data_IF_243311884802
#
_entry.id   IF_243311884802
#
_cell.length_a   1.000
_cell.length_b   1.000
_cell.length_c   1.000
_cell.angle_alpha   90.00
_cell.angle_beta   90.00
_cell.angle_gamma   90.00
#
_symmetry.space_group_name_H-M   'P 1'
#
loop_
_entity.id
_entity.type
_entity.pdbx_description
1 polymer ?
#
# COMPACT_ATOMS: atom_id res chain seq x y z
N UNK A 1 0.84 13.68 27.45
CA UNK A 1 0.60 14.75 26.35
C UNK A 1 -1.15 15.19 26.44
N UNK A 2 -2.22 14.44 26.66
CA UNK A 2 -3.48 14.62 26.90
C UNK A 2 -3.74 15.55 28.44
N UNK A 3 -2.71 15.86 28.62
CA UNK A 3 -3.03 16.13 30.41
C UNK A 3 -2.02 17.82 30.31
N UNK A 4 -1.76 18.27 29.12
CA UNK A 4 -1.40 20.01 29.04
C UNK A 4 -2.14 20.80 27.93
N UNK A 5 -1.23 21.91 28.75
CA UNK A 5 -2.41 22.97 28.49
C UNK A 5 -2.62 23.08 26.37
N UNK A 6 -1.43 22.15 25.87
CA UNK A 6 -1.71 22.60 24.74
C UNK A 6 -2.61 21.43 24.27
N UNK A 7 -2.70 20.57 24.50
CA UNK A 7 -3.32 19.60 24.41
C UNK A 7 -5.11 19.36 23.59
N UNK A 8 -5.86 20.73 24.16
CA UNK A 8 -6.56 21.28 23.05
C UNK A 8 -6.16 21.49 21.74
N UNK A 9 -5.43 21.86 21.59
CA UNK A 9 -5.05 22.27 19.94
C UNK A 9 -4.56 21.20 19.02
N UNK A 10 -4.55 20.18 19.66
CA UNK A 10 -4.65 18.77 19.21
C UNK A 10 -5.25 17.84 18.76
N UNK A 11 -6.58 18.31 19.82
CA UNK A 11 -7.49 17.47 19.91
C UNK A 11 -8.68 17.88 18.50
N UNK A 12 -8.35 17.72 17.67
CA UNK A 12 -9.09 18.02 16.27
C UNK A 12 -10.30 16.97 15.97
N UNK A 13 -11.46 17.56 15.92
CA UNK A 13 -12.35 16.39 15.59
C UNK A 13 -12.15 16.10 14.03
N UNK A 14 -12.82 14.59 13.67
CA UNK A 14 -12.16 13.88 12.45
C UNK A 14 -12.31 14.44 11.15
N UNK A 15 -13.50 15.27 10.49
CA UNK A 15 -13.83 16.03 9.52
C UNK A 15 -12.31 16.99 9.30
N UNK A 16 -12.18 17.71 10.53
CA UNK A 16 -10.74 18.83 10.42
C UNK A 16 -9.39 17.90 10.28
N UNK A 17 -8.83 16.73 10.27
CA UNK A 17 -8.07 15.89 10.18
C UNK A 17 -7.98 15.74 8.75
N UNK A 18 -9.14 15.17 8.49
CA UNK A 18 -9.08 14.43 7.17
C UNK A 18 -8.77 15.51 5.98
N UNK A 19 -8.98 17.22 6.08
CA UNK A 19 -9.28 18.23 5.60
C UNK A 19 -7.61 18.78 5.97
N UNK A 20 -7.38 18.66 6.61
CA UNK A 20 -5.31 18.87 7.30
C UNK A 20 -4.58 17.81 6.24
N UNK A 21 -5.02 16.66 6.51
CA UNK A 21 -4.42 15.61 5.63
C UNK A 21 -4.71 16.03 3.96
N UNK A 22 -5.55 16.42 3.61
CA UNK A 22 -5.54 16.66 2.49
C UNK A 22 -4.61 17.62 2.06
N UNK A 23 -5.02 18.82 2.90
CA UNK A 23 -4.06 19.90 2.77
C UNK A 23 -2.59 19.57 2.67
N UNK A 24 -2.31 18.49 3.58
CA UNK A 24 -0.54 18.03 3.60
C UNK A 24 -0.48 17.33 2.32
N UNK A 25 -1.29 16.45 1.80
CA UNK A 25 -0.84 15.69 0.50
C UNK A 25 -0.65 16.74 -0.28
N UNK A 26 -1.82 18.12 -0.54
CA UNK A 26 -2.12 18.73 -1.65
C UNK A 26 -0.56 19.52 -1.38
N UNK A 27 0.36 19.84 -0.66
CA UNK A 27 1.19 20.55 -0.07
C UNK A 27 2.71 19.44 -0.52
N UNK A 28 2.17 18.27 -0.28
CA UNK A 28 3.36 16.98 -0.58
C UNK A 28 3.03 17.01 -2.26
N UNK A 29 2.18 17.11 -2.79
CA UNK A 29 2.32 16.98 -4.12
C UNK A 29 3.03 18.30 -4.97
N UNK A 30 2.64 19.22 -4.75
CA UNK A 30 3.02 20.34 -5.05
C UNK A 30 4.43 20.94 -5.34
N UNK A 31 5.00 20.10 -3.90
CA UNK A 31 6.35 20.75 -3.33
C UNK A 31 7.60 20.12 -3.81
N UNK A 32 8.33 20.37 -4.31
CA UNK A 32 9.68 19.65 -4.82
C UNK A 32 9.78 18.42 -3.79
N UNK A 33 10.38 17.56 -4.37
CA UNK A 33 10.63 16.24 -3.68
C UNK A 33 11.87 16.60 -2.59
N UNK A 34 12.95 17.19 -2.88
CA UNK A 34 14.12 17.52 -2.08
C UNK A 34 13.56 18.84 -0.96
N UNK A 35 12.68 18.86 -0.79
CA UNK A 35 12.26 20.32 0.32
C UNK A 35 11.30 19.38 1.57
N UNK A 36 10.93 18.44 0.83
CA UNK A 36 9.46 17.54 2.16
C UNK A 36 9.84 15.93 2.11
N UNK A 37 9.43 15.20 0.34
CA UNK A 37 9.52 13.61 0.75
C UNK A 37 10.98 13.77 1.56
N UNK A 38 11.93 13.84 0.67
CA UNK A 38 13.28 13.28 0.64
C UNK A 38 13.97 13.24 2.51
N UNK A 39 14.23 14.66 2.85
CA UNK A 39 14.50 14.55 4.56
C UNK A 39 13.18 14.17 5.56
N UNK A 40 12.39 13.82 5.10
CA UNK A 40 11.19 13.67 5.90
C UNK A 40 11.48 11.93 5.99
N UNK A 41 11.69 11.46 5.00
CA UNK A 41 11.48 9.97 4.45
C UNK A 41 13.05 9.37 5.28
N UNK A 42 13.78 10.08 4.76
CA UNK A 42 15.20 9.93 6.09
C UNK A 42 15.46 9.81 7.20
N UNK A 43 14.66 10.83 7.82
CA UNK A 43 14.32 10.52 9.64
C UNK A 43 13.53 9.88 9.81
N UNK A 44 12.41 9.42 8.37
CA UNK A 44 11.39 8.47 9.23
C UNK A 44 11.90 7.28 9.15
N UNK A 45 13.36 6.72 8.21
CA UNK A 45 13.73 5.45 8.10
C UNK A 45 14.19 4.80 9.60
N UNK A 46 14.92 5.74 9.95
CA UNK A 46 15.97 5.71 11.47
C UNK A 46 14.86 5.63 12.73
N UNK A 47 13.61 5.96 12.54
CA UNK A 47 12.78 5.77 13.87
C UNK A 47 11.83 4.77 12.93
N UNK A 48 11.92 4.08 12.28
CA UNK A 48 10.82 2.78 11.65
C UNK A 48 12.14 1.91 11.42
N UNK A 49 13.27 1.61 11.55
CA UNK A 49 14.05 0.48 12.19
C UNK A 49 14.31 0.29 12.86
N UNK A 50 14.41 1.73 13.89
CA UNK A 50 14.92 1.32 15.17
C UNK A 50 13.41 0.62 15.67
N UNK A 51 12.13 1.62 15.93
CA UNK A 51 11.06 1.14 16.70
C UNK A 51 11.18 -0.51 15.65
N UNK A 52 11.39 -1.61 14.78
CA UNK A 52 11.18 -2.76 14.10
C UNK A 52 12.33 -3.51 14.81
N UNK A 53 13.53 -3.49 14.93
CA UNK A 53 14.47 -3.57 16.11
C UNK A 53 14.11 -4.15 17.68
N UNK A 54 13.72 -2.80 18.09
CA UNK A 54 13.11 -2.92 19.56
C UNK A 54 12.09 -4.12 19.26
N UNK A 55 10.88 -3.86 18.86
CA UNK A 55 9.81 -4.62 18.57
C UNK A 55 10.06 -6.09 18.41
N UNK A 56 11.12 -6.24 17.75
CA UNK A 56 11.81 -7.56 17.59
C UNK A 56 12.21 -8.41 18.78
N UNK A 57 12.84 -7.58 19.18
CA UNK A 57 13.45 -7.75 20.56
C UNK A 57 12.86 -8.05 21.78
N UNK A 58 11.84 -7.53 21.66
CA UNK A 58 10.87 -7.50 22.57
C UNK A 58 9.99 -8.79 22.70
N UNK A 59 9.34 -9.01 21.39
CA UNK A 59 8.82 -10.51 21.16
C UNK A 59 9.98 -11.27 21.16
N UNK A 60 11.12 -11.62 21.11
CA UNK A 60 12.17 -12.67 21.19
C UNK A 60 12.44 -13.03 23.06
N UNK A 61 12.13 -11.93 23.66
CA UNK A 61 12.40 -11.88 24.98
C UNK A 61 11.31 -12.32 25.70
N UNK A 62 9.94 -11.21 25.52
CA UNK A 62 9.05 -11.93 26.20
C UNK A 62 8.14 -12.88 25.94
N UNK A 63 8.57 -13.47 24.68
CA UNK A 63 7.91 -14.52 24.02
C UNK A 63 6.36 -14.78 24.18
N UNK A 64 5.30 -13.72 24.35
CA UNK A 64 4.03 -13.81 24.07
C UNK A 64 3.23 -14.60 23.99
N UNK A 65 2.34 -15.06 24.66
CA UNK A 65 1.21 -15.57 24.23
C UNK A 65 0.39 -15.67 22.88
N UNK A 66 0.31 -16.60 22.36
CA UNK A 66 -0.58 -15.81 21.34
C UNK A 66 -2.42 -16.22 21.67
N UNK A 67 -2.64 -15.27 21.71
CA UNK A 67 -4.41 -15.75 22.44
C UNK A 67 -5.38 -16.23 21.25
N UNK A 68 -4.69 -15.40 20.01
CA UNK A 68 -5.46 -15.54 18.93
C UNK A 68 -5.66 -16.96 17.82
N UNK A 69 -6.99 -17.66 17.83
CA UNK A 69 -6.57 -19.30 17.97
C UNK A 69 -6.24 -19.12 16.32
N UNK A 70 -5.80 -20.21 15.68
CA UNK A 70 -4.89 -20.72 14.58
C UNK A 70 -5.74 -20.67 13.00
N UNK A 71 -6.57 -20.84 13.74
CA UNK A 71 -8.02 -20.82 12.64
C UNK A 71 -9.75 -20.43 13.34
N UNK A 72 -9.91 -19.57 12.91
CA UNK A 72 -11.55 -18.72 13.54
C UNK A 72 -12.15 -19.24 12.47
N UNK A 73 -13.75 -18.99 12.85
CA UNK A 73 -14.71 -19.36 12.35
C UNK A 73 -14.78 -18.76 10.50
N UNK A 74 -14.56 -17.62 10.59
CA UNK A 74 -14.23 -16.40 10.06
C UNK A 74 -13.47 -16.85 8.58
N UNK A 75 -13.02 -18.21 8.32
CA UNK A 75 -12.11 -18.72 6.76
C UNK A 75 -13.51 -18.85 6.01
N UNK A 76 -14.68 -19.06 6.55
CA UNK A 76 -15.93 -19.39 5.36
C UNK A 76 -16.21 -18.40 5.25
N UNK A 77 -16.36 -16.76 5.69
CA UNK A 77 -16.85 -15.64 5.75
C UNK A 77 -17.43 -15.03 6.72
N UNK A 78 -18.40 -14.38 6.86
CA UNK A 78 -19.29 -13.47 7.35
C UNK A 78 -18.10 -12.89 8.38
N UNK A 79 -16.79 -12.59 8.63
CA UNK A 79 -16.05 -11.96 9.61
C UNK A 79 -17.19 -10.41 10.12
N UNK A 80 -16.86 -9.92 11.04
CA UNK A 80 -17.36 -8.40 11.29
C UNK A 80 -16.40 -7.33 10.64
N UNK A 81 -14.84 -7.64 10.18
CA UNK A 81 -14.50 -6.48 9.88
C UNK A 81 -14.20 -6.79 8.37
N UNK A 82 -14.03 -7.88 7.87
CA UNK A 82 -14.29 -8.36 6.38
C UNK A 82 -15.23 -9.66 6.16
N UNK A 83 -16.27 -9.60 5.59
CA UNK A 83 -17.38 -10.38 5.65
C UNK A 83 -17.06 -11.36 4.14
N UNK A 84 -16.39 -11.08 3.19
CA UNK A 84 -16.13 -12.32 2.54
C UNK A 84 -15.11 -13.42 3.19
N UNK A 85 -15.19 -14.60 1.96
CA UNK A 85 -14.45 -15.09 2.22
C UNK A 85 -12.96 -15.30 2.98
N UNK A 86 -11.90 -16.47 3.15
CA UNK A 86 -10.25 -16.12 3.38
C UNK A 86 -9.76 -15.81 1.99
N UNK A 87 -10.11 -16.53 0.97
CA UNK A 87 -9.87 -16.68 -0.71
C UNK A 87 -11.20 -16.51 -1.53
N UNK A 88 -10.71 -15.37 -2.12
CA UNK A 88 -9.88 -14.57 -2.52
C UNK A 88 -9.54 -13.75 -1.49
N UNK A 89 -10.23 -13.33 -0.68
CA UNK A 89 -10.04 -11.48 0.23
C UNK A 89 -8.46 -11.44 0.91
N UNK A 90 -8.06 -12.66 1.00
CA UNK A 90 -6.90 -12.46 1.87
C UNK A 90 -5.21 -11.65 1.34
N UNK A 91 -5.92 -12.07 -0.59
CA UNK A 91 -4.73 -11.41 -1.01
C UNK A 91 -5.23 -10.20 -1.06
N UNK A 92 -6.46 -9.48 -1.24
CA UNK A 92 -6.66 -8.47 -1.38
C UNK A 92 -6.65 -7.17 -0.40
N UNK A 93 -6.84 -8.23 1.06
CA UNK A 93 -6.91 -7.30 2.58
C UNK A 93 -5.77 -6.85 2.76
N UNK A 94 -4.82 -7.96 2.53
CA UNK A 94 -3.28 -7.95 3.28
C UNK A 94 -2.56 -7.32 2.30
N UNK A 95 -2.38 -5.97 2.19
CA UNK A 95 -1.67 -5.30 1.60
C UNK A 95 -0.32 -4.94 1.79
N UNK A 96 0.43 -5.28 0.76
CA UNK A 96 2.12 -5.01 0.57
C UNK A 96 2.74 -6.13 1.42
N UNK A 97 2.35 -7.08 0.74
CA UNK A 97 3.11 -8.66 1.70
C UNK A 97 3.73 -9.31 0.33
N UNK A 98 3.58 -10.78 -0.02
CA UNK A 98 4.16 -11.42 -1.13
C UNK A 98 4.81 -10.59 -2.28
N UNK A 99 3.74 -9.79 -2.81
CA UNK A 99 3.43 -9.20 -3.84
C UNK A 99 2.96 -7.87 -3.51
N UNK A 100 3.80 -6.47 -3.62
CA UNK A 100 3.03 -5.30 -3.67
C UNK A 100 3.42 -4.21 -5.16
N UNK A 101 2.07 -3.78 -5.53
CA UNK A 101 2.06 -3.18 -6.45
C UNK A 101 2.17 -1.86 -6.38
N UNK A 102 2.20 -0.89 -5.09
CA UNK A 102 2.38 -0.21 -4.48
C UNK A 102 4.08 0.51 -4.91
N UNK A 103 4.37 -0.55 -4.25
CA UNK A 103 6.04 -0.51 -4.27
C UNK A 103 6.72 -0.33 -5.30
N UNK A 104 6.36 -1.88 -6.73
CA UNK A 104 6.56 -1.80 -7.54
C UNK A 104 7.18 -0.16 -8.84
N UNK A 105 5.81 0.15 -8.43
CA UNK A 105 5.58 1.64 -9.12
C UNK A 105 6.58 2.69 -7.90
N UNK A 106 6.71 2.84 -6.73
CA UNK A 106 7.52 4.10 -6.37
C UNK A 106 8.50 3.75 -6.62
N UNK A 107 9.13 2.13 -6.13
CA UNK A 107 10.47 2.10 -6.37
C UNK A 107 11.05 2.18 -7.92
N UNK A 108 10.24 2.40 -8.97
CA UNK A 108 10.74 2.92 -10.51
C UNK A 108 10.95 4.27 -10.39
N UNK A 109 10.51 4.99 -9.14
CA UNK A 109 10.88 6.64 -8.79
C UNK A 109 11.63 6.54 -7.88
N UNK A 110 12.61 5.97 -7.09
CA UNK A 110 13.22 6.09 -6.45
C UNK A 110 14.51 5.10 -6.43
N UNK A 111 14.43 3.93 -6.49
CA UNK A 111 15.63 2.81 -6.25
C UNK A 111 16.87 3.00 -7.44
N UNK A 112 16.19 3.39 -8.82
CA UNK A 112 16.96 3.30 -9.82
C UNK A 112 17.78 4.64 -9.64
N UNK A 113 17.43 5.21 -9.08
CA UNK A 113 18.32 7.07 -9.22
C UNK A 113 19.07 7.23 -8.24
N UNK A 114 18.70 6.07 -6.83
CA UNK A 114 19.34 6.13 -5.89
C UNK A 114 20.71 5.71 -6.22
N UNK A 115 20.45 4.34 -6.71
CA UNK A 115 21.80 3.53 -6.90
C UNK A 115 22.82 3.91 -8.20
N UNK A 116 24.26 3.39 -7.89
CA UNK A 116 24.40 4.05 -9.12
C UNK A 116 25.03 2.73 -10.23
N UNK A 117 24.71 1.56 -9.53
CA UNK A 117 25.17 0.06 -10.45
C UNK A 117 24.19 -1.04 -10.29
N UNK A 118 23.76 -1.65 -11.14
CA UNK A 118 22.96 -2.62 -10.75
C UNK A 118 22.68 -3.24 -9.76
N UNK A 119 24.13 -3.85 -9.46
CA UNK A 119 24.42 -4.80 -8.48
C UNK A 119 24.02 -4.30 -7.01
N UNK A 120 23.53 -2.90 -6.89
CA UNK A 120 23.09 -2.65 -5.53
C UNK A 120 21.75 -2.88 -5.58
N UNK A 121 21.04 -3.07 -6.26
CA UNK A 121 19.31 -3.35 -6.44
C UNK A 121 18.97 -4.39 -5.68
N UNK A 122 19.56 -4.99 -4.82
CA UNK A 122 19.38 -5.60 -3.63
C UNK A 122 19.23 -4.71 -3.01
N UNK A 123 19.16 -3.53 -2.88
CA UNK A 123 18.77 -2.61 -1.68
C UNK A 123 16.79 -2.56 -1.75
N UNK A 124 16.47 -2.79 -3.22
CA UNK A 124 15.32 -2.83 -3.01
C UNK A 124 14.56 -3.82 -2.49
N UNK A 125 15.27 -5.05 -2.92
CA UNK A 125 15.09 -6.32 -2.16
C UNK A 125 14.92 -6.55 -0.71
N UNK A 126 15.88 -5.70 -0.27
CA UNK A 126 16.20 -5.70 1.35
C UNK A 126 15.43 -5.31 1.80
N UNK A 127 15.00 -3.98 1.44
CA UNK A 127 13.71 -3.25 1.69
C UNK A 127 11.91 -4.06 1.88
N UNK A 128 11.99 -4.83 0.74
CA UNK A 128 10.85 -5.90 0.75
C UNK A 128 10.68 -6.56 1.86
N UNK A 129 11.91 -7.15 2.39
CA UNK A 129 12.42 -8.09 3.51
C UNK A 129 12.20 -7.49 4.42
N UNK A 130 12.52 -6.45 4.56
CA UNK A 130 12.13 -5.77 6.26
C UNK A 130 10.39 -5.46 6.18
N UNK A 131 10.19 -5.11 5.27
CA UNK A 131 8.66 -4.58 5.28
C UNK A 131 7.75 -6.04 5.37
N UNK A 132 8.65 -7.30 4.42
CA UNK A 132 7.09 -8.82 5.27
C UNK A 132 7.62 -8.74 6.66
N UNK A 133 8.86 -8.93 7.33
CA UNK A 133 9.01 -8.49 8.40
C UNK A 133 8.32 -7.72 9.80
N UNK A 134 7.88 -6.98 9.39
CA UNK A 134 7.08 -5.38 9.98
C UNK A 134 5.32 -6.49 9.63
N UNK A 135 5.34 -6.79 9.04
CA UNK A 135 3.99 -7.59 8.68
C UNK A 135 4.05 -8.81 9.66
N UNK A 136 4.91 -9.36 9.57
CA UNK A 136 4.99 -10.60 11.39
C UNK A 136 4.41 -10.16 12.81
N UNK A 137 5.46 -9.17 12.40
CA UNK A 137 5.66 -8.46 14.08
C UNK A 137 4.07 -7.67 14.11
N UNK A 138 3.33 -7.64 13.01
CA UNK A 138 1.96 -6.76 13.28
C UNK A 138 1.28 -7.90 13.27
N UNK A 139 1.38 -9.09 13.16
CA UNK A 139 0.68 -10.40 13.22
C UNK A 139 0.49 -10.80 14.80
N UNK A 140 1.96 -10.10 15.27
CA UNK A 140 2.42 -10.88 16.67
C UNK A 140 1.35 -9.94 17.38
N UNK A 141 1.35 -8.59 17.20
CA UNK A 141 1.03 -7.74 17.81
C UNK A 141 -0.37 -7.74 18.32
N UNK A 142 -1.00 -8.10 16.72
CA UNK A 142 -2.58 -8.16 17.17
C UNK A 142 -2.74 -9.11 17.59
N UNK A 143 -2.49 -10.87 17.23
CA UNK A 143 -2.73 -11.69 17.75
C UNK A 143 -2.33 -12.41 19.25
N UNK A 144 -1.32 -11.33 19.96
CA UNK A 144 -1.68 -11.24 21.60
C UNK A 144 -2.50 -10.82 21.83
N UNK A 145 -3.40 -10.29 21.62
CA UNK A 145 -4.65 -9.16 22.34
C UNK A 145 -5.65 -10.76 22.42
N UNK A 146 -6.53 -10.28 23.09
CA UNK A 146 -7.56 -11.35 23.42
C UNK A 146 -8.84 -11.12 22.02
N UNK A 147 -9.24 -12.48 21.22
CA UNK A 147 -10.17 -11.93 20.18
C UNK A 147 -10.99 -10.89 20.67
N UNK A 148 -11.92 -11.13 21.49
CA UNK A 148 -12.64 -10.22 21.73
C UNK A 148 -12.73 -8.34 21.94
N UNK A 149 -11.35 -8.67 22.82
CA UNK A 149 -10.72 -7.09 22.73
C UNK A 149 -10.42 -6.50 21.55
N UNK A 150 -9.77 -7.51 20.47
CA UNK A 150 -8.97 -7.14 19.06
C UNK A 150 -10.23 -6.84 18.40
N UNK A 151 -11.30 -7.74 18.22
CA UNK A 151 -12.91 -7.13 17.71
C UNK A 151 -13.64 -6.11 18.35
N UNK A 152 -13.12 -5.87 19.72
CA UNK A 152 -13.77 -4.44 20.09
C UNK A 152 -13.08 -3.17 20.24
N UNK A 153 -11.29 -3.13 19.86
CA UNK A 153 -11.04 -2.37 18.82
C UNK A 153 -11.41 -1.98 17.32
N UNK A 154 -11.61 -3.31 16.87
CA UNK A 154 -11.60 -2.90 15.28
C UNK A 154 -13.11 -3.11 14.30
N UNK A 155 -14.25 -3.23 15.31
CA UNK A 155 -15.52 -3.02 14.99
C UNK A 155 -16.39 -2.30 15.73
N UNK A 156 -17.42 -1.64 15.48
CA UNK A 156 -18.50 -0.95 16.03
C UNK A 156 -19.63 -1.69 16.33
N UNK A 157 -19.12 -3.12 16.73
CA UNK A 157 -20.01 -4.11 17.48
C UNK A 157 -19.95 -3.83 19.30
N UNK A 158 -21.24 -4.22 19.86
CA UNK A 158 -21.52 -4.09 21.32
C UNK A 158 -20.66 -5.00 21.69
N UNK A 159 -20.50 -4.96 23.22
CA UNK A 159 -19.76 -6.23 24.02
C UNK A 159 -20.46 -7.27 23.74
N UNK A 160 -22.25 -7.53 23.85
CA UNK A 160 -23.10 -8.03 23.79
C UNK A 160 -22.75 -9.30 22.94
N UNK A 161 -22.34 -8.48 21.79
CA UNK A 161 -22.84 -8.91 20.42
C UNK A 161 -21.65 -9.82 19.99
N UNK A 162 -20.41 -9.29 20.47
CA UNK A 162 -19.44 -9.86 20.37
C UNK A 162 -19.05 -11.35 21.02
N UNK A 163 -19.80 -11.44 22.56
CA UNK A 163 -20.23 -12.37 23.08
C UNK A 163 -20.80 -13.26 22.65
N UNK A 164 -22.00 -12.89 22.10
CA UNK A 164 -22.81 -13.95 21.17
C UNK A 164 -22.51 -14.61 20.36
N UNK A 165 -21.29 -13.86 19.68
CA UNK A 165 -20.51 -14.43 18.35
C UNK A 165 -19.17 -15.39 18.96
N UNK A 166 -19.06 -15.56 20.19
CA UNK A 166 -17.97 -16.60 21.06
C UNK A 166 -17.01 -15.97 21.43
N UNK A 167 -16.71 -14.21 21.19
CA UNK A 167 -15.77 -13.54 21.25
C UNK A 167 -15.71 -12.51 22.72
N UNK A 168 -16.31 -12.76 23.58
CA UNK A 168 -16.59 -12.13 25.06
C UNK A 168 -15.27 -11.36 25.06
N UNK A 169 -15.53 -9.78 25.41
CA UNK A 169 -14.40 -8.87 25.71
C UNK A 169 -14.11 -8.96 27.18
N UNK A 170 -12.41 -8.58 27.11
CA UNK A 170 -12.22 -8.50 28.41
C UNK A 170 -11.61 -7.61 29.18
N UNK A 171 -10.78 -7.38 28.91
CA UNK A 171 -9.31 -6.11 29.24
C UNK A 171 -9.68 -4.73 28.24
N UNK A 172 -10.77 -4.86 27.12
CA UNK A 172 -11.06 -3.11 26.66
C UNK A 172 -10.79 -1.79 27.89
N UNK A 173 -11.58 -2.24 29.03
CA UNK A 173 -11.33 -0.79 30.01
C UNK A 173 -10.46 -1.14 30.96
N UNK A 174 -9.28 -2.15 31.00
CA UNK A 174 -8.59 -2.02 31.31
C UNK A 174 -7.11 -1.41 30.41
N UNK A 175 -7.46 -1.87 29.43
CA UNK A 175 -6.04 -1.48 28.16
C UNK A 175 -6.50 -0.11 28.08
N UNK A 176 -8.37 0.45 27.91
CA UNK A 176 -8.31 1.66 27.52
C UNK A 176 -7.45 3.09 28.87
N UNK A 177 -7.95 2.35 30.08
CA UNK A 177 -7.12 3.16 31.35
C UNK A 177 -5.28 3.17 31.28
N UNK A 178 -5.20 2.20 30.66
CA UNK A 178 -3.05 1.77 30.28
C UNK A 178 -2.74 3.06 29.51
N UNK A 179 -3.21 3.14 28.88
CA UNK A 179 -3.16 3.88 27.47
C UNK A 179 -3.58 5.34 27.47
N UNK A 180 -4.11 5.78 28.27
CA UNK A 180 -5.48 7.01 29.00
C UNK A 180 -6.13 7.41 28.02
N UNK A 181 -6.81 6.54 26.54
CA UNK A 181 -7.66 6.83 25.47
C UNK A 181 -8.83 5.48 25.43
N UNK A 182 -9.75 5.88 24.91
CA UNK A 182 -10.91 4.81 24.75
C UNK A 182 -10.21 4.21 23.24
N UNK A 183 -10.15 2.94 24.01
CA UNK A 183 -9.72 2.23 22.49
C UNK A 183 -10.55 1.44 21.93
N UNK A 184 -11.79 1.34 22.03
CA UNK A 184 -13.02 0.76 21.47
C UNK A 184 -13.34 1.47 20.55
N UNK A 185 -13.91 0.50 19.65
CA UNK A 185 -14.41 1.38 18.28
C UNK A 185 -13.70 2.05 17.21
N UNK A 186 -12.36 1.74 17.24
CA UNK A 186 -11.42 2.37 16.64
C UNK A 186 -10.84 1.61 15.32
N UNK A 187 -11.44 1.56 14.63
CA UNK A 187 -11.01 0.53 13.34
C UNK A 187 -10.32 1.12 12.45
N UNK A 188 -9.61 0.04 11.78
CA UNK A 188 -8.53 0.50 10.76
C UNK A 188 -7.13 -0.12 11.02
N UNK A 189 -6.75 -1.20 12.39
CA UNK A 189 -5.47 -1.95 12.63
C UNK A 189 -4.61 -1.08 13.29
N UNK A 190 -4.42 -0.05 13.09
CA UNK A 190 -3.48 0.93 13.56
C UNK A 190 -3.73 0.55 15.83
N UNK A 191 -4.73 0.88 16.08
CA UNK A 191 -5.17 0.96 17.65
C UNK A 191 -4.52 -0.42 18.31
N UNK A 192 -4.82 -1.69 17.26
CA UNK A 192 -4.52 -3.28 17.87
C UNK A 192 -3.28 -3.19 17.85
N UNK A 193 -3.00 -2.83 16.90
CA UNK A 193 -1.18 -2.68 16.76
C UNK A 193 -0.57 -1.85 17.94
N UNK A 194 -0.89 -0.55 18.52
CA UNK A 194 -0.12 0.16 18.83
C UNK A 194 -0.36 -0.66 20.38
N UNK A 195 -1.71 -1.23 20.81
CA UNK A 195 -2.05 -1.38 21.88
C UNK A 195 -1.14 -3.01 22.21
N UNK A 196 -1.06 -3.76 20.96
CA UNK A 196 -0.08 -4.79 21.24
C UNK A 196 1.44 -4.92 21.21
N UNK A 197 1.55 -3.39 20.63
CA UNK A 197 3.09 -3.50 20.68
C UNK A 197 3.53 -2.63 22.10
N UNK A 198 2.45 -2.02 22.41
CA UNK A 198 2.45 -1.02 24.06
C UNK A 198 2.42 -2.60 24.99
N UNK A 199 1.78 -3.47 24.70
CA UNK A 199 1.80 -4.51 25.87
C UNK A 199 3.01 -5.43 25.74
N UNK A 200 3.61 -5.45 24.83
CA UNK A 200 4.55 -6.12 24.62
C UNK A 200 5.98 -5.47 25.31
N UNK A 201 5.87 -4.02 24.72
CA UNK A 201 6.85 -3.51 25.84
C UNK A 201 6.51 -2.86 27.18
N UNK A 202 5.29 -3.38 27.53
CA UNK A 202 5.03 -2.66 28.77
C UNK A 202 5.78 -4.33 29.87
N UNK A 203 5.62 -5.24 29.04
CA UNK A 203 5.84 -6.24 29.52
C UNK A 203 7.39 -6.42 30.01
N UNK A 204 8.20 -5.60 29.11
CA UNK A 204 9.48 -5.64 29.69
C UNK A 204 10.06 -5.31 31.06
N UNK A 205 11.28 -5.60 31.60
CA UNK A 205 11.43 -4.96 32.80
C UNK A 205 12.17 -3.37 32.71
N UNK A 206 11.31 -2.98 34.16
CA UNK A 206 11.35 -1.25 33.75
C UNK A 206 10.77 -0.55 32.75
N UNK A 207 9.49 -1.13 32.15
CA UNK A 207 8.23 -0.90 31.37
C UNK A 207 7.49 -0.63 31.51
N UNK A 208 6.96 -1.08 32.75
CA UNK A 208 5.37 -1.78 32.79
C UNK A 208 4.66 -0.24 32.88
N UNK A 209 5.13 0.52 33.52
CA UNK A 209 4.51 2.10 33.90
C UNK A 209 4.33 3.11 32.72
N UNK A 210 4.84 2.96 31.61
CA UNK A 210 5.05 3.51 30.18
C UNK A 210 4.29 3.32 28.71
N UNK A 211 3.23 2.41 29.54
CA UNK A 211 2.05 2.15 28.03
C UNK A 211 1.79 2.93 27.24
N UNK A 212 1.40 4.15 28.30
CA UNK A 212 0.88 5.26 27.51
C UNK A 212 1.52 5.83 26.57
N UNK A 213 2.91 5.68 26.78
CA UNK A 213 3.93 6.61 26.40
C UNK A 213 4.12 5.61 25.01
N UNK A 214 4.30 4.23 25.22
CA UNK A 214 4.79 3.05 24.30
C UNK A 214 3.47 3.10 22.97
N UNK A 215 1.92 3.29 23.21
CA UNK A 215 1.22 3.55 22.91
C UNK A 215 1.11 4.44 21.85
N UNK A 216 1.47 5.63 22.76
CA UNK A 216 1.11 6.94 21.93
C UNK A 216 2.51 7.03 20.34
N UNK A 217 3.70 6.38 21.07
CA UNK A 217 5.07 6.24 20.07
C UNK A 217 4.56 5.18 19.05
N UNK A 218 4.11 4.10 18.72
CA UNK A 218 3.45 3.39 18.21
C UNK A 218 2.84 3.56 17.24
N UNK A 219 1.60 4.86 17.80
CA UNK A 219 0.61 5.44 16.86
C UNK A 219 1.45 6.68 15.73
N UNK A 220 2.36 6.96 16.54
CA UNK A 220 3.26 8.20 15.94
C UNK A 220 4.05 6.91 14.36
N UNK A 221 4.77 6.35 15.13
CA UNK A 221 5.39 5.52 14.21
C UNK A 221 4.47 5.14 12.59
N UNK A 222 3.27 4.66 13.29
CA UNK A 222 2.73 4.01 11.90
C UNK A 222 2.00 5.36 11.57
N UNK A 223 1.45 6.57 11.86
CA UNK A 223 1.51 7.65 10.76
C UNK A 223 2.28 7.83 10.32
N UNK A 224 3.83 8.04 10.31
CA UNK A 224 4.76 8.24 9.74
C UNK A 224 4.88 6.95 8.50
N UNK A 225 4.44 5.82 8.59
CA UNK A 225 4.20 5.13 7.86
C UNK A 225 3.04 5.33 6.50
N UNK A 226 2.01 5.78 7.16
CA UNK A 226 0.88 6.70 6.12
C UNK A 226 0.83 7.62 5.52
N UNK A 227 1.88 8.53 6.45
CA UNK A 227 2.26 9.87 5.45
C UNK A 227 3.26 9.87 4.27
N UNK A 228 4.34 8.42 4.58
CA UNK A 228 5.01 8.39 3.36
C UNK A 228 4.09 8.02 1.89
N UNK A 229 3.06 6.79 2.47
CA UNK A 229 2.23 6.53 1.20
C UNK A 229 1.55 8.01 0.70
N UNK A 230 0.51 8.47 1.66
CA UNK A 230 -0.01 9.86 0.97
C UNK A 230 0.97 11.11 0.14
N UNK A 231 1.82 10.99 0.48
CA UNK A 231 3.27 11.99 -0.42
C UNK A 231 3.01 11.24 -1.28
N UNK A 232 4.16 9.90 -1.68
CA UNK A 232 4.20 9.54 -2.87
C UNK A 232 2.60 9.15 -3.82
N UNK A 233 2.46 8.87 -2.86
CA UNK A 233 0.68 8.29 -3.90
C UNK A 233 -0.09 9.67 -4.53
N UNK A 234 -0.44 10.56 -3.70
CA UNK A 234 -0.38 11.75 -4.20
C UNK A 234 0.01 12.25 -5.71
N UNK A 235 1.89 12.01 -5.41
CA UNK A 235 2.31 12.68 -6.48
C UNK A 235 2.42 11.76 -7.67
N UNK A 236 2.23 10.62 -7.50
CA UNK A 236 2.25 9.87 -8.29
C UNK A 236 0.79 9.61 -9.13
N UNK A 237 -0.41 9.84 -8.43
CA UNK A 237 -1.54 10.19 -9.19
C UNK A 237 -2.08 11.45 -9.73
N UNK A 238 -1.16 12.62 -9.65
CA UNK A 238 -0.90 13.51 -10.13
C UNK A 238 -0.03 13.08 -11.72
N UNK A 239 0.76 12.82 -11.51
CA UNK A 239 1.78 12.40 -12.64
C UNK A 239 0.90 11.67 -13.55
N UNK A 240 0.10 10.93 -13.09
CA UNK A 240 -0.68 10.36 -14.60
C UNK A 240 -2.09 11.39 -14.64
N UNK A 241 -2.77 11.87 -13.57
CA UNK A 241 -3.40 13.13 -14.29
C UNK A 241 -2.90 13.97 -15.48
N UNK A 242 -1.93 14.38 -15.09
CA UNK A 242 -1.33 15.30 -15.81
C UNK A 242 -0.73 14.53 -17.39
N UNK A 243 -0.16 13.47 -17.39
CA UNK A 243 0.07 12.46 -18.23
C UNK A 243 -1.71 12.05 -19.19
N UNK A 244 -2.36 11.55 -18.87
CA UNK A 244 -3.86 11.60 -19.32
C UNK A 244 -4.28 12.99 -19.94
N UNK A 245 -4.47 13.76 -19.14
CA UNK A 245 -4.66 15.29 -19.45
C UNK A 245 -3.59 15.96 -20.62
N UNK A 246 -2.47 15.73 -20.63
CA UNK A 246 -1.49 16.19 -21.68
C UNK A 246 -1.77 15.68 -22.83
N UNK A 247 -2.81 14.70 -23.33
CA UNK A 247 -3.30 14.32 -24.66
C UNK A 247 -4.25 14.94 -25.09
N UNK A 248 -5.37 15.48 -23.96
CA UNK A 248 -6.28 16.73 -24.40
C UNK A 248 -5.39 18.20 -24.23
N UNK A 249 -4.90 18.58 -23.56
CA UNK A 249 -4.08 19.76 -23.57
C UNK A 249 -2.55 19.57 -23.13
N UNK A 250 -1.77 20.34 -24.33
CA UNK A 250 -0.79 19.70 -24.85
C UNK A 250 0.32 20.31 -23.73
N UNK A 251 0.12 21.93 -22.68
CA UNK A 251 0.70 22.25 -21.55
C UNK A 251 0.71 21.45 -20.27
N UNK A 252 -0.26 20.06 -19.89
CA UNK A 252 -0.37 19.47 -18.71
C UNK A 252 0.88 18.05 -19.16
N UNK A 253 1.25 17.89 -20.41
CA UNK A 253 2.19 17.20 -20.31
C UNK A 253 4.11 17.72 -19.83
N UNK A 254 3.63 19.05 -19.21
CA UNK A 254 5.38 19.58 -18.91
C UNK A 254 4.87 19.54 -17.19
N UNK A 255 5.27 18.40 -16.58
CA UNK A 255 5.42 18.13 -15.48
C UNK A 255 5.89 18.88 -14.13
N UNK A 256 6.35 20.29 -14.75
CA UNK A 256 6.68 21.18 -13.59
C UNK A 256 5.94 22.95 -13.95
N UNK A 257 4.90 22.36 -15.36
CA UNK A 257 4.28 23.51 -15.29
C UNK A 257 3.39 23.98 -13.91
N UNK A 258 3.40 24.96 -13.08
CA UNK A 258 2.79 25.07 -11.60
C UNK A 258 1.18 25.48 -11.99
N UNK A 259 0.81 25.63 -12.73
CA UNK A 259 -0.95 25.76 -13.42
C UNK A 259 -1.52 24.33 -13.46
N UNK A 260 -0.65 23.34 -14.44
CA UNK A 260 -0.89 21.90 -14.51
C UNK A 260 -0.80 21.15 -12.76
N UNK A 261 0.76 21.55 -12.24
CA UNK A 261 0.56 20.59 -11.11
C UNK A 261 -0.17 21.47 -9.72
N UNK A 262 -0.44 22.34 -9.60
CA UNK A 262 -1.39 22.26 -8.93
C UNK A 262 -2.80 22.12 -9.27
N UNK A 263 -3.50 22.54 -10.54
CA UNK A 263 -4.81 22.15 -10.70
C UNK A 263 -4.76 20.49 -10.48
N UNK A 264 -3.42 19.80 -10.97
CA UNK A 264 -4.10 18.43 -11.39
C UNK A 264 -3.85 17.69 -9.61
N UNK A 265 -2.93 18.38 -8.82
CA UNK A 265 -2.98 17.80 -7.05
C UNK A 265 -4.20 18.13 -6.59
N UNK A 266 -4.60 19.59 -6.72
CA UNK A 266 -6.20 19.82 -6.25
C UNK A 266 -7.45 18.51 -6.53
N UNK A 267 -7.26 18.42 -7.70
CA UNK A 267 -8.14 17.12 -8.19
C UNK A 267 -7.76 16.06 -7.60
N UNK A 268 -6.73 15.66 -7.55
CA UNK A 268 -6.33 14.53 -6.77
C UNK A 268 -6.60 14.25 -5.31
N UNK A 269 -6.41 15.49 -4.50
CA UNK A 269 -6.45 15.76 -3.47
C UNK A 269 -7.89 15.83 -2.83
N UNK A 270 -8.57 16.28 -3.57
CA UNK A 270 -9.71 16.61 -4.09
C UNK A 270 -10.98 15.24 -4.15
N UNK A 271 -10.39 14.53 -4.86
CA UNK A 271 -10.87 12.86 -5.18
C UNK A 271 -10.54 11.76 -3.83
N UNK A 272 -9.42 12.03 -3.34
CA UNK A 272 -9.48 11.18 -2.32
C UNK A 272 -9.77 11.95 -1.37
N UNK A 273 -9.56 12.75 -0.25
CA UNK A 273 -10.25 13.48 0.69
C UNK A 273 -12.01 13.35 0.44
N UNK A 274 -12.40 13.18 -0.50
CA UNK A 274 -13.92 13.02 -0.59
C UNK A 274 -14.15 11.80 -0.35
N UNK A 275 -13.64 10.83 -0.79
CA UNK A 275 -13.36 9.28 -0.35
C UNK A 275 -13.27 9.05 0.85
N UNK A 276 -12.47 9.56 1.78
CA UNK A 276 -11.88 9.39 3.02
C UNK A 276 -12.84 10.39 3.92
N UNK A 277 -13.86 11.57 3.57
CA UNK A 277 -14.88 11.42 4.10
C UNK A 277 -15.70 11.24 4.13
N UNK A 278 -16.08 10.95 3.38
CA UNK A 278 -17.66 9.83 2.89
C UNK A 278 -17.84 8.21 3.17
N UNK A 279 -16.65 7.98 2.74
CA UNK A 279 -15.80 6.02 3.45
C UNK A 279 -16.18 5.80 4.55
N UNK A 280 -16.02 3.85 4.55
CA UNK A 280 -15.36 3.38 5.20
C UNK A 280 -13.85 2.50 5.08
N UNK A 281 -13.81 2.00 6.71
CA UNK A 281 -12.86 1.22 6.34
C UNK A 281 -12.63 -0.04 5.61
N UNK A 282 -14.33 -0.67 5.84
CA UNK A 282 -14.39 -2.07 5.15
C UNK A 282 -14.92 -1.68 3.64
N UNK A 283 -14.93 -0.69 3.27
CA UNK A 283 -15.24 -0.12 1.97
C UNK A 283 -13.61 0.17 1.24
N UNK A 284 -12.87 1.26 1.61
CA UNK A 284 -12.13 1.71 1.13
C UNK A 284 -11.01 0.83 0.94
N UNK A 285 -10.89 -0.09 2.43
CA UNK A 285 -9.79 -0.93 2.42
C UNK A 285 -9.16 -2.41 1.19
N UNK A 286 -10.43 -2.98 0.99
CA UNK A 286 -10.55 -3.86 0.05
C UNK A 286 -10.86 -3.39 -1.14
N UNK A 287 -10.77 -2.00 -1.84
CA UNK A 287 -10.43 -1.65 -2.82
C UNK A 287 -9.36 -0.88 -2.74
N UNK A 288 -8.35 -0.72 -2.01
CA UNK A 288 -7.16 -0.55 -2.13
C UNK A 288 -6.15 -1.41 -2.45
N UNK A 289 -6.68 -2.77 -1.59
CA UNK A 289 -6.04 -3.97 -1.86
C UNK A 289 -5.87 -4.32 -3.58
N UNK A 290 -7.65 -4.30 -4.09
CA UNK A 290 -7.67 -4.80 -5.50
C UNK A 290 -6.73 -3.71 -6.38
N UNK A 291 -6.50 -2.80 -6.01
CA UNK A 291 -6.15 -1.73 -7.16
C UNK A 291 -4.38 -2.45 -6.63
N UNK A 292 -3.91 -2.77 -5.61
CA UNK A 292 -2.60 -2.85 -5.30
C UNK A 292 -2.21 -4.23 -6.03
N UNK A 293 -3.04 -5.09 -6.20
CA UNK A 293 -3.12 -6.21 -6.74
C UNK A 293 -2.38 -6.42 -8.55
N UNK A 294 -4.04 -5.30 -8.86
CA UNK A 294 -3.68 -4.82 -10.36
C UNK A 294 -2.06 -4.06 -10.80
N UNK A 295 -1.70 -3.64 -9.93
CA UNK A 295 -0.62 -3.12 -10.01
C UNK A 295 0.56 -3.87 -10.24
N UNK A 296 0.32 -4.99 -9.14
CA UNK A 296 1.01 -6.26 -9.19
C UNK A 296 1.43 -6.69 -10.10
N UNK A 297 0.43 -7.30 -10.69
CA UNK A 297 0.17 -7.83 -12.27
C UNK A 297 0.21 -7.58 -13.04
N UNK A 298 0.27 -5.93 -13.00
CA UNK A 298 0.99 -4.73 -14.23
C UNK A 298 2.50 -5.12 -13.84
N UNK A 299 3.18 -4.91 -13.27
CA UNK A 299 4.64 -4.78 -12.80
C UNK A 299 4.82 -6.05 -13.10
N UNK A 300 4.84 -7.58 -12.50
CA UNK A 300 5.02 -8.62 -13.03
C UNK A 300 5.29 -9.06 -14.98
N UNK A 301 3.87 -8.05 -15.42
CA UNK A 301 3.58 -7.92 -16.79
C UNK A 301 4.76 -7.22 -17.33
N UNK A 302 4.91 -6.38 -16.96
CA UNK A 302 5.87 -5.54 -17.39
C UNK A 302 7.53 -6.45 -17.34
N UNK A 303 7.65 -6.82 -16.47
CA UNK A 303 9.19 -7.70 -15.72
C UNK A 303 9.01 -8.56 -16.49
N UNK A 304 8.09 -9.55 -17.28
CA UNK A 304 7.92 -10.58 -18.44
C UNK A 304 8.30 -10.15 -19.69
N UNK A 305 8.21 -8.39 -19.97
CA UNK A 305 8.07 -8.48 -21.23
C UNK A 305 9.66 -7.84 -21.06
N UNK A 306 10.22 -7.58 -20.39
CA UNK A 306 12.05 -7.05 -20.23
C UNK A 306 12.80 -8.35 -20.39
N UNK A 307 12.44 -9.67 -19.18
CA UNK A 307 12.39 -10.61 -19.76
C UNK A 307 12.99 -11.41 -20.94
N UNK A 308 11.76 -10.97 -22.02
CA UNK A 308 11.34 -11.24 -23.54
C UNK A 308 12.39 -10.60 -23.93
N UNK A 309 12.74 -9.42 -23.74
CA UNK A 309 13.41 -8.63 -24.73
C UNK A 309 15.14 -8.83 -24.10
N UNK A 310 15.14 -9.30 -22.92
CA UNK A 310 16.50 -9.44 -22.89
C UNK A 310 16.97 -11.12 -23.48
N UNK A 311 16.35 -11.73 -24.18
CA UNK A 311 16.35 -12.92 -24.91
C UNK A 311 16.22 -14.06 -23.72
N UNK A 312 15.95 -13.85 -22.73
CA UNK A 312 15.95 -14.80 -20.78
C UNK A 312 14.85 -15.46 -21.48
N UNK A 313 14.19 -16.08 -22.47
CA UNK A 313 13.42 -16.48 -21.83
C UNK A 313 12.95 -18.14 -21.17
N UNK A 314 14.11 -18.35 -20.71
CA UNK A 314 13.84 -19.79 -20.15
C UNK A 314 13.67 -19.11 -18.18
N UNK A 315 13.33 -18.12 -18.43
CA UNK A 315 13.05 -17.54 -16.79
C UNK A 315 11.98 -16.53 -16.67
N UNK A 316 11.59 -16.79 -17.78
CA UNK A 316 10.10 -16.20 -17.93
C UNK A 316 9.02 -16.77 -16.40
N UNK A 317 9.07 -17.86 -16.05
CA UNK A 317 7.79 -18.20 -15.08
C UNK A 317 8.50 -18.03 -13.84
N UNK A 318 9.12 -17.46 -14.14
CA UNK A 318 9.71 -16.42 -12.33
C UNK A 318 8.60 -15.11 -12.20
N UNK A 319 8.43 -14.83 -13.33
CA UNK A 319 7.48 -13.57 -13.59
C UNK A 319 5.58 -13.99 -14.09
N UNK A 320 5.64 -14.91 -15.23
CA UNK A 320 4.40 -15.11 -15.52
C UNK A 320 3.71 -15.84 -14.60
N UNK A 321 4.03 -16.85 -13.78
CA UNK A 321 3.73 -17.77 -12.37
C UNK A 321 3.15 -16.81 -11.30
N UNK A 322 3.39 -16.06 -10.53
CA UNK A 322 2.94 -15.16 -9.71
C UNK A 322 2.19 -14.44 -10.57
N UNK A 323 2.19 -13.78 -11.96
CA UNK A 323 1.79 -13.14 -12.45
C UNK A 323 0.12 -13.39 -12.69
N UNK A 324 -0.17 -14.93 -13.22
CA UNK A 324 -1.26 -15.76 -13.82
C UNK A 324 -1.37 -16.28 -12.42
N UNK A 325 -1.46 -15.75 -11.09
CA UNK A 325 -1.79 -16.29 -9.68
C UNK A 325 -2.36 -14.70 -9.42
N UNK A 326 -1.67 -13.51 -9.38
CA UNK A 326 -2.15 -12.65 -8.94
C UNK A 326 -3.73 -12.29 -9.60
N UNK A 327 -3.48 -12.08 -11.06
CA UNK A 327 -4.34 -12.17 -11.81
C UNK A 327 -5.85 -12.81 -11.53
N UNK A 328 -5.23 -13.97 -11.08
CA UNK A 328 -7.00 -14.75 -10.62
C UNK A 328 -7.27 -14.46 -9.63
N UNK A 329 -6.29 -13.95 -8.67
CA UNK A 329 -7.04 -13.67 -7.39
C UNK A 329 -7.87 -12.30 -6.91
N UNK A 330 -6.95 -11.18 -8.02
CA UNK A 330 -7.95 -9.81 -8.53
C UNK A 330 -9.22 -9.84 -9.13
N UNK A 331 -9.16 -11.06 -9.88
CA UNK A 331 -10.44 -11.14 -11.03
C UNK A 331 -11.63 -11.51 -9.91
N UNK A 332 -11.16 -12.41 -9.57
CA UNK A 332 -12.16 -13.59 -8.74
C UNK A 332 -12.49 -12.84 -7.34
N UNK A 333 -11.58 -11.53 -6.71
CA UNK A 333 -12.03 -10.87 -5.78
C UNK A 333 -12.98 -9.05 -6.23
N UNK A 334 -11.98 -9.17 -7.47
CA UNK A 334 -13.06 -7.85 -7.43
C UNK A 334 -14.44 -8.54 -8.22
N UNK A 335 -14.27 -9.53 -8.47
CA UNK A 335 -15.78 -9.92 -9.04
C UNK A 335 -16.83 -10.41 -7.81
N UNK A 336 -16.68 -10.27 -6.25
CA UNK A 336 -17.26 -10.76 -5.04
C UNK A 336 -17.25 -9.25 -4.39
N UNK A 337 -16.37 -8.33 -4.68
CA UNK A 337 -16.41 -6.89 -4.06
C UNK A 337 -17.77 -6.11 -5.06
N UNK A 338 -17.46 -6.49 -6.45
CA UNK A 338 -18.70 -5.74 -7.23
C UNK A 338 -19.76 -6.20 -6.83
N UNK A 339 -20.35 -6.92 -6.86
CA UNK A 339 -21.33 -8.00 -5.73
C UNK A 339 -21.64 -7.29 -4.51
N UNK A 340 -21.04 -7.16 -3.86
CA UNK A 340 -21.19 -6.91 -2.34
C UNK A 340 -21.26 -4.90 -2.30
N UNK A 341 -20.64 -4.54 -3.45
CA UNK A 341 -20.86 -3.08 -2.97
C UNK A 341 -22.43 -3.00 -4.34
N UNK A 342 -22.95 -3.54 -4.92
CA UNK A 342 -24.33 -3.59 -5.72
C UNK A 342 -25.08 -3.83 -5.05
N UNK A 343 -24.98 -4.99 -4.11
CA UNK A 343 -25.97 -5.70 -2.92
C UNK A 343 -26.09 -4.31 -1.75
N UNK A 344 -24.98 -3.75 -1.40
CA UNK A 344 -25.09 -2.99 -0.20
C UNK A 344 -25.68 -1.62 -0.59
N UNK A 345 -25.25 -1.43 -1.68
CA UNK A 345 -25.72 -0.07 -2.72
C UNK A 345 -27.59 0.05 -2.34
N UNK A 346 -28.22 -1.65 -2.68
CA UNK A 346 -29.64 -1.90 -3.02
C UNK A 346 -30.02 -1.75 -1.98
N UNK A 347 -29.57 -1.69 -0.60
CA UNK A 347 -29.88 -2.04 0.72
C UNK A 347 -29.81 -0.39 1.64
N UNK A 348 -29.08 0.30 0.88
CA UNK A 348 -28.70 1.44 1.59
C UNK A 348 -30.21 2.64 1.79
N UNK A 349 -30.49 3.31 2.48
CA UNK A 349 -31.80 3.83 3.09
C UNK A 349 -31.32 5.40 2.65
N UNK A 350 -30.51 5.97 1.94
CA UNK A 350 -30.22 6.99 1.47
C UNK A 350 -29.39 7.38 0.41
N UNK A 351 -29.56 8.58 -0.60
CA UNK A 351 -28.74 8.59 -1.52
C UNK A 351 -27.15 8.71 -0.94
N UNK A 352 -27.08 9.38 0.01
CA UNK A 352 -25.36 9.58 0.48
C UNK A 352 -24.60 8.07 1.27
N UNK A 353 -25.57 7.36 1.68
CA UNK A 353 -24.74 6.19 1.38
C UNK A 353 -24.68 5.11 0.27
N UNK A 354 -25.03 5.21 -0.25
CA UNK A 354 -25.75 4.66 -1.57
C UNK A 354 -24.69 5.19 -2.96
N UNK A 355 -24.56 6.50 -2.98
CA UNK A 355 -23.66 6.90 -3.98
C UNK A 355 -22.06 6.55 -3.88
N UNK A 356 -21.44 6.61 -2.65
CA UNK A 356 -20.03 5.91 -2.69
C UNK A 356 -19.98 4.74 -2.87
N UNK A 357 -21.01 3.80 -2.17
CA UNK A 357 -20.88 2.39 -2.67
C UNK A 357 -20.86 1.85 -3.88
N UNK A 358 -21.88 2.87 -4.60
CA UNK A 358 -21.99 2.55 -6.67
C UNK A 358 -20.62 3.08 -7.01
N UNK A 359 -19.95 4.35 -6.60
CA UNK A 359 -18.78 4.66 -7.03
C UNK A 359 -17.59 3.48 -6.50
N UNK A 360 -17.73 3.38 -5.81
CA UNK A 360 -16.49 1.71 -5.46
C UNK A 360 -17.16 0.65 -6.33
N UNK A 361 -18.35 -0.09 -6.28
CA UNK A 361 -18.46 -0.62 -7.55
C UNK A 361 -18.43 -0.24 -8.80
N UNK A 362 -18.40 0.83 -9.41
CA UNK A 362 -18.14 1.21 -10.72
C UNK A 362 -16.26 1.21 -11.11
N UNK A 363 -15.76 1.73 -9.80
CA UNK A 363 -13.95 1.49 -9.04
C UNK A 363 -13.48 -0.03 -9.82
N UNK A 364 -14.38 -0.80 -8.83
CA UNK A 364 -13.55 -2.70 -9.04
C UNK A 364 -14.13 -3.09 -10.22
N UNK A 365 -15.51 -2.61 -10.83
CA UNK A 365 -15.61 -2.79 -12.22
C UNK A 365 -14.25 -2.74 -13.51
N UNK A 366 -14.04 -1.31 -13.16
CA UNK A 366 -13.21 -0.76 -13.89
C UNK A 366 -11.61 -1.27 -13.47
N UNK A 367 -11.21 -1.58 -12.31
CA UNK A 367 -10.11 -2.47 -12.40
C UNK A 367 -10.24 -3.56 -12.87
N UNK A 368 -11.08 -4.48 -12.97
CA UNK A 368 -11.40 -5.74 -13.31
C UNK A 368 -11.22 -5.50 -14.92
N UNK A 369 -11.54 -5.13 -15.77
CA UNK A 369 -11.84 -4.73 -17.16
C UNK A 369 -10.08 -4.12 -17.30
N UNK A 370 -9.62 -3.40 -16.73
CA UNK A 370 -8.33 -2.73 -17.34
C UNK A 370 -7.50 -4.11 -17.01
N UNK A 371 -7.71 -5.01 -15.92
CA UNK A 371 -6.51 -6.09 -15.85
C UNK A 371 -6.77 -6.96 -16.86
N UNK A 372 -8.03 -7.31 -17.17
CA UNK A 372 -8.30 -8.24 -18.32
C UNK A 372 -7.82 -8.16 -19.85
N UNK A 373 -8.03 -6.24 -19.81
CA UNK A 373 -7.40 -5.66 -21.28
C UNK A 373 -6.01 -5.60 -21.12
N UNK A 374 -4.84 -5.85 -20.31
CA UNK A 374 -3.33 -5.49 -20.20
C UNK A 374 -3.12 -7.08 -19.92
N UNK A 375 -3.50 -7.60 -20.00
CA UNK A 375 -3.33 -9.22 -19.63
C UNK A 375 -3.21 -9.98 -21.10
N UNK A 376 -4.61 -8.88 -21.78
CA UNK A 376 -4.81 -9.92 -23.10
C UNK A 376 -4.28 -9.27 -24.16
N UNK A 377 -3.80 -8.16 -23.86
CA UNK A 377 -2.80 -7.30 -25.24
C UNK A 377 -1.20 -7.60 -24.24
N UNK A 378 -0.81 -8.18 -23.65
CA UNK A 378 0.52 -8.62 -23.04
C UNK A 378 1.24 -9.98 -23.62
N UNK A 379 -0.05 -10.53 -23.44
CA UNK A 379 -0.24 -12.22 -23.75
C UNK A 379 0.16 -12.09 -25.94
N UNK A 380 -0.39 -10.94 -26.34
CA UNK A 380 -1.03 -11.04 -27.92
C UNK A 380 0.75 -10.94 -27.82
N UNK A 381 1.15 -9.80 -27.59
CA UNK A 381 2.76 -9.28 -28.08
C UNK A 381 3.38 -10.26 -27.51
N UNK A 382 3.57 -10.84 -26.40
CA UNK A 382 4.43 -11.92 -25.96
C UNK A 382 4.47 -13.58 -27.28
N UNK A 383 3.40 -13.69 -27.58
CA UNK A 383 3.11 -14.81 -28.74
C UNK A 383 3.71 -13.94 -29.45
N UNK A 384 3.37 -12.92 -30.33
CA UNK A 384 3.99 -12.04 -31.25
C UNK A 384 6.01 -12.49 -31.32
N UNK A 385 6.48 -12.38 -30.37
CA UNK A 385 7.85 -12.18 -30.24
C UNK A 385 8.72 -13.11 -29.66
N UNK A 386 7.55 -14.30 -29.09
CA UNK A 386 8.17 -16.06 -28.89
C UNK A 386 7.87 -17.02 -30.14
N UNK A 387 6.63 -16.56 -30.87
CA UNK A 387 5.79 -17.81 -31.31
C UNK A 387 5.64 -17.11 -32.71
N UNK A 388 5.45 -15.98 -33.15
CA UNK A 388 5.25 -15.01 -34.39
C UNK A 388 6.85 -14.63 -35.06
N UNK A 389 7.88 -14.36 -34.09
CA UNK A 389 9.50 -13.93 -34.19
C UNK A 389 9.07 -12.26 -34.65
N UNK A 390 8.21 -11.66 -33.97
CA UNK A 390 7.79 -10.41 -34.29
C UNK A 390 9.56 -9.62 -33.90
N UNK A 391 9.53 -8.59 -34.64
CA UNK A 391 10.98 -7.79 -34.08
C UNK A 391 10.80 -7.02 -32.95
N UNK A 392 11.77 -7.63 -31.78
CA UNK A 392 12.36 -6.94 -30.68
C UNK A 392 12.62 -5.34 -31.11
N UNK A 393 11.40 -4.46 -30.53
CA UNK A 393 12.20 -2.89 -31.18
C UNK A 393 12.40 -2.20 -29.62
N UNK A 394 13.47 -1.57 -29.33
CA UNK A 394 13.63 -1.64 -27.87
C UNK A 394 14.04 -0.12 -27.81
N UNK A 395 13.00 0.77 -27.00
CA UNK A 395 12.98 2.03 -26.93
C UNK A 395 13.73 2.65 -25.93
N UNK A 396 14.37 1.41 -25.50
CA UNK A 396 14.71 1.84 -23.67
C UNK A 396 16.18 2.67 -24.13
N UNK A 397 16.30 3.97 -23.32
CA UNK A 397 17.44 4.46 -23.70
C UNK A 397 18.77 3.53 -22.80
N UNK A 398 19.80 2.82 -23.81
CA UNK A 398 20.86 2.41 -22.86
C UNK A 398 21.74 3.56 -22.40
N UNK A 399 22.06 3.95 -21.21
CA UNK A 399 22.45 4.53 -20.50
C UNK A 399 24.09 4.86 -20.63
N UNK A 400 24.25 4.85 -21.50
CA UNK A 400 25.90 4.28 -21.58
C UNK A 400 26.38 5.32 -23.10
N UNK A 401 26.43 6.54 -23.50
CA UNK A 401 26.77 7.35 -24.33
C UNK A 401 26.85 8.63 -24.16
N UNK A 402 27.45 9.13 -22.72
CA UNK A 402 27.42 10.43 -23.02
C UNK A 402 28.81 10.55 -21.40
N UNK A 403 30.01 10.20 -22.04
CA UNK A 403 31.00 10.85 -22.29
C UNK A 403 32.79 10.60 -22.78
N UNK A 404 32.81 11.00 -23.85
CA UNK A 404 33.69 10.95 -24.84
C UNK A 404 34.90 9.91 -24.75
N UNK A 405 34.74 8.76 -25.62
CA UNK A 405 35.66 8.01 -26.16
C UNK A 405 37.12 8.30 -26.35
N UNK A 406 37.98 7.21 -26.17
CA UNK A 406 39.57 7.48 -26.26
C UNK A 406 39.16 6.12 -27.26
N UNK A 407 38.47 5.71 -28.32
CA UNK A 407 38.80 5.07 -29.32
C UNK A 407 37.93 4.92 -30.40
N UNK A 408 37.69 5.69 -31.70
CA UNK A 408 37.32 6.13 -32.72
C UNK A 408 35.83 4.88 -32.58
N UNK A 409 34.70 5.34 -32.82
CA UNK A 409 33.45 4.59 -33.30
C UNK A 409 32.53 5.54 -34.12
N UNK A 410 32.50 5.64 -35.20
CA UNK A 410 31.87 6.47 -35.69
C UNK A 410 30.42 6.05 -36.26
N UNK A 411 29.07 6.49 -36.22
CA UNK A 411 27.91 6.09 -36.01
C UNK A 411 27.54 5.79 -37.75
N UNK A 412 27.02 4.62 -38.48
CA UNK A 412 26.99 4.36 -39.47
C UNK A 412 25.03 4.87 -39.68
N UNK A 413 24.64 4.86 -40.91
CA UNK A 413 23.34 6.13 -40.98
C UNK A 413 22.22 5.68 -41.20
N UNK A 414 22.23 3.97 -41.05
CA UNK A 414 21.34 2.79 -40.42
C UNK A 414 20.52 2.50 -39.05
N UNK A 415 19.86 3.24 -38.78
CA UNK A 415 19.36 3.36 -37.11
C UNK A 415 18.95 1.94 -36.66
N UNK A 416 20.04 0.82 -36.58
CA UNK A 416 20.00 -0.40 -36.08
C UNK A 416 21.31 -0.84 -35.16
N UNK A 417 21.61 -0.76 -34.35
CA UNK A 417 22.43 -1.00 -33.34
C UNK A 417 22.14 -2.46 -32.71
N UNK A 418 23.54 -3.24 -33.30
CA UNK A 418 23.65 -4.69 -32.90
C UNK A 418 23.92 -4.89 -31.92
N UNK A 419 23.29 -5.68 -31.00
CA UNK A 419 23.87 -6.08 -29.66
C UNK A 419 25.22 -6.85 -29.60
N UNK A 420 26.69 -6.89 -29.47
CA UNK A 420 27.25 -8.36 -29.41
C UNK A 420 27.85 -8.17 -27.96
N UNK A 421 27.13 -9.30 -27.56
CA UNK A 421 27.98 -9.91 -26.39
C UNK A 421 27.29 -9.71 -25.00
N UNK A 422 26.03 -10.34 -24.55
CA UNK A 422 25.98 -11.14 -23.40
C UNK A 422 26.37 -10.61 -22.24
N UNK A 423 26.59 -9.11 -21.84
CA UNK A 423 26.82 -8.51 -20.57
C UNK A 423 26.06 -7.24 -20.50
N UNK A 424 25.05 -7.01 -19.99
CA UNK A 424 24.18 -5.82 -20.12
C UNK A 424 25.07 -5.24 -19.06
N UNK A 425 25.48 -3.82 -19.08
CA UNK A 425 25.83 -3.14 -17.92
C UNK A 425 24.51 -2.36 -17.64
#
# INVERSE_FOLDING_TARGET
>A
MAQSDLAAWFDLEKPTIVWLLAGYGFLASVLPMWMLLVPRDYLSTFMKTGVVVLLALGVIVLAPPIEMPRVTAFIHGGGPIIPGTMFPFVFITIACGAISGFHSLVASGTTPKMIARESQAIVGYGAMLMESFVGVMALIAATVLIPGDYLAINTLLSADTLAAMGFPVARIEELSRLVEVEVAGRPGGAVSLAVGMASIFAGLPGMAGLMAYWYQFALLFEALFILTTIDAGTRVARYLVQEIGGRAYGPLRRINWWPGVIASSAAVVGAWGYLIATGSISTIWPMFGAANQLLGMLALCVGTTVLIKMRKARYLWVTAVPMVFVAAVTLTGAYELFFLFVAKAGTATGSDQALPLVLDAILVAVVAVLAIIVLADSTRKWYGYLVQGWPIRTTEVVAGGGRTSPAGLHPMASGHLDIPGGRCC
#
